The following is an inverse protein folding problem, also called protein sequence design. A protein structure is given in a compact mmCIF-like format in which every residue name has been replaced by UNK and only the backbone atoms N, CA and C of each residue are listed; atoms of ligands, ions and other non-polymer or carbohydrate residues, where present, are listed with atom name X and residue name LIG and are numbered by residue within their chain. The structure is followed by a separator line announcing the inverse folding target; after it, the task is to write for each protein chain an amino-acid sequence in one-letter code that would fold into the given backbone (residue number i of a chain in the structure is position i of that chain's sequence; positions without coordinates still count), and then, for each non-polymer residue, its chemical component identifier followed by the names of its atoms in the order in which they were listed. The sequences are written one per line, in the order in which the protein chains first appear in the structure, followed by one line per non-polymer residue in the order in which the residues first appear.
data_IF_275080391193
#
_entry.id   IF_275080391193
#
_cell.length_a   1.000
_cell.length_b   1.000
_cell.length_c   1.000
_cell.angle_alpha   90.00
_cell.angle_beta   90.00
_cell.angle_gamma   90.00
#
_symmetry.space_group_name_H-M   'P 1'
#
loop_
_entity.id
_entity.type
_entity.pdbx_description
1 polymer ?
#
# COMPACT_ATOMS: atom_id res chain seq x y z
N UNK A 1 -11.08 28.60 -16.93
CA UNK A 1 -10.25 27.72 -17.14
C UNK A 1 -9.51 27.31 -17.79
N UNK A 2 -7.74 27.68 -18.08
CA UNK A 2 -6.81 26.76 -19.29
C UNK A 2 -6.44 25.74 -19.24
N UNK A 3 -7.11 24.83 -20.18
CA UNK A 3 -6.32 23.55 -20.39
C UNK A 3 -5.03 23.17 -20.64
N UNK A 4 -4.58 22.47 -19.92
CA UNK A 4 -2.90 21.89 -20.41
C UNK A 4 -2.84 20.90 -21.62
N UNK A 5 -1.80 20.60 -22.23
CA UNK A 5 -1.89 20.06 -23.11
C UNK A 5 -2.24 18.48 -23.32
N UNK A 6 -1.52 17.66 -21.88
CA UNK A 6 -2.14 16.56 -22.06
C UNK A 6 -1.32 15.37 -23.00
N UNK A 7 -1.68 14.78 -23.74
CA UNK A 7 -0.73 13.63 -24.04
C UNK A 7 0.25 14.62 -25.76
N UNK A 8 0.67 13.84 -26.17
CA UNK A 8 1.60 14.68 -27.53
C UNK A 8 0.43 13.91 -28.61
N UNK A 9 0.33 15.05 -29.24
CA UNK A 9 -0.64 14.69 -30.97
C UNK A 9 -0.17 13.46 -31.45
N UNK A 10 1.11 13.32 -31.34
CA UNK A 10 2.05 12.49 -32.44
C UNK A 10 2.04 11.25 -31.34
N UNK A 11 1.15 11.00 -29.92
CA UNK A 11 1.47 9.73 -29.27
C UNK A 11 1.23 8.35 -29.92
N UNK A 12 2.05 6.73 -29.53
CA UNK A 12 1.70 6.25 -30.20
C UNK A 12 1.00 4.89 -29.41
N UNK A 13 0.73 4.04 -29.84
CA UNK A 13 0.18 2.73 -29.27
C UNK A 13 1.15 2.39 -28.33
N UNK A 14 1.27 3.06 -27.30
CA UNK A 14 2.34 2.69 -25.95
C UNK A 14 1.43 2.43 -24.95
N UNK A 15 1.67 1.92 -23.69
CA UNK A 15 1.25 1.74 -22.64
C UNK A 15 2.44 2.12 -21.71
N UNK A 16 1.63 3.00 -20.99
CA UNK A 16 2.09 3.49 -19.26
C UNK A 16 1.98 2.64 -18.20
N UNK A 17 2.75 2.54 -17.52
CA UNK A 17 2.18 1.97 -16.25
C UNK A 17 2.54 3.33 -15.04
N UNK A 18 1.30 2.90 -14.06
CA UNK A 18 1.65 4.21 -13.33
C UNK A 18 1.39 2.85 -11.78
N UNK A 19 2.70 2.97 -11.12
CA UNK A 19 2.27 2.12 -10.03
C UNK A 19 2.05 3.50 -8.47
N UNK A 20 1.37 3.20 -8.12
CA UNK A 20 0.74 4.49 -6.88
C UNK A 20 0.79 3.65 -5.44
N UNK A 21 1.82 4.37 -4.55
CA UNK A 21 1.54 3.94 -2.90
C UNK A 21 1.21 5.40 -2.06
N UNK A 22 1.59 4.68 -1.04
CA UNK A 22 0.70 5.83 -0.12
C UNK A 22 1.29 7.12 -0.48
N UNK A 23 3.06 7.17 -0.14
CA UNK A 23 3.33 8.34 0.28
C UNK A 23 4.23 8.37 1.76
N UNK A 24 5.42 9.12 1.57
CA UNK A 24 6.11 9.36 2.76
C UNK A 24 6.68 10.60 2.75
N UNK A 25 7.50 11.52 4.00
CA UNK A 25 7.77 12.57 4.23
C UNK A 25 9.23 12.94 3.23
N UNK A 26 9.42 13.50 2.47
CA UNK A 26 10.77 13.60 1.90
C UNK A 26 12.00 13.64 2.81
N UNK A 27 11.76 13.75 4.40
CA UNK A 27 13.05 13.46 5.53
C UNK A 27 12.27 13.17 6.75
N UNK A 28 13.16 12.58 7.83
CA UNK A 28 12.51 12.11 9.13
C UNK A 28 12.66 13.10 10.12
N UNK A 29 12.35 14.61 9.54
CA UNK A 29 12.53 15.79 9.94
C UNK A 29 10.99 16.23 10.66
N UNK A 30 10.24 16.62 11.94
CA UNK A 30 9.49 17.63 11.85
C UNK A 30 8.70 18.61 10.94
N UNK A 31 9.89 19.88 10.29
CA UNK A 31 8.99 19.83 9.37
C UNK A 31 8.41 19.80 8.28
N UNK A 32 9.45 17.97 7.50
CA UNK A 32 8.66 17.15 6.91
C UNK A 32 7.67 16.67 6.54
N UNK A 33 7.87 15.87 7.82
CA UNK A 33 6.66 15.00 8.53
C UNK A 33 5.18 16.33 8.80
N UNK A 34 5.26 16.85 8.81
CA UNK A 34 4.39 18.42 9.08
C UNK A 34 3.52 18.10 7.68
N UNK A 35 4.39 18.50 6.92
CA UNK A 35 4.17 18.95 5.58
C UNK A 35 3.60 17.57 4.57
N UNK A 36 3.97 16.57 4.78
CA UNK A 36 3.44 15.21 4.76
C UNK A 36 2.01 15.03 5.70
N UNK A 37 1.75 15.10 6.29
CA UNK A 37 0.52 15.16 7.60
C UNK A 37 -0.55 16.03 7.34
N UNK A 38 -0.12 16.89 6.42
CA UNK A 38 -0.89 18.33 6.39
C UNK A 38 -1.92 17.97 4.75
N UNK A 39 -0.93 17.35 4.02
CA UNK A 39 -1.12 17.01 2.65
C UNK A 39 -1.98 15.43 2.33
N UNK A 40 -1.85 14.48 3.40
CA UNK A 40 -2.36 13.14 3.97
C UNK A 40 -3.58 13.07 4.87
N UNK A 41 -3.64 14.83 5.79
CA UNK A 41 -4.64 14.39 6.64
C UNK A 41 -5.73 15.35 6.25
N UNK A 42 -5.40 16.43 4.95
CA UNK A 42 -6.45 17.09 4.32
C UNK A 42 -6.98 16.35 3.18
N UNK A 43 -6.73 14.80 3.09
CA UNK A 43 -7.81 14.41 1.90
C UNK A 43 -8.88 14.13 2.49
N UNK A 44 -10.26 14.48 1.95
CA UNK A 44 -11.53 13.89 2.73
C UNK A 44 -11.69 12.50 2.39
N UNK A 45 -11.05 11.52 1.87
CA UNK A 45 -11.32 10.19 1.81
C UNK A 45 -10.82 9.27 2.91
N UNK A 46 -9.82 10.67 3.31
CA UNK A 46 -9.10 9.87 4.62
C UNK A 46 -9.48 10.50 5.90
N UNK A 47 -10.22 11.43 5.67
CA UNK A 47 -10.98 12.26 6.57
C UNK A 47 -12.48 12.71 6.76
N UNK A 48 -13.57 12.09 6.71
CA UNK A 48 -14.81 12.38 6.41
C UNK A 48 -15.60 13.65 7.52
N UNK A 49 -14.92 14.44 7.97
CA UNK A 49 -15.37 15.84 8.79
C UNK A 49 -15.48 16.58 7.88
N UNK A 50 -16.82 17.74 8.18
CA UNK A 50 -16.92 19.03 7.91
C UNK A 50 -15.19 19.68 7.43
N UNK A 51 -14.73 19.98 6.43
CA UNK A 51 -13.66 20.82 6.05
C UNK A 51 -13.39 21.81 6.89
N UNK A 52 -14.54 22.84 7.10
CA UNK A 52 -14.15 23.97 8.20
C UNK A 52 -13.86 23.44 9.67
N UNK A 53 -14.49 22.56 10.07
CA UNK A 53 -14.66 22.23 11.36
C UNK A 53 -12.74 21.22 11.61
N UNK A 54 -12.33 20.84 10.12
CA UNK A 54 -11.83 19.70 10.64
C UNK A 54 -10.11 20.65 10.08
N UNK A 55 -10.30 21.52 9.32
CA UNK A 55 -9.03 22.43 8.97
C UNK A 55 -9.03 23.27 10.40
N UNK A 56 -9.41 23.54 11.08
CA UNK A 56 -9.16 24.44 12.47
C UNK A 56 -8.40 23.31 13.32
N UNK A 57 -9.11 21.88 13.67
CA UNK A 57 -8.03 21.06 14.23
C UNK A 57 -6.67 20.44 13.91
N UNK A 58 -7.22 20.34 12.35
CA UNK A 58 -5.99 19.97 11.94
C UNK A 58 -4.45 20.58 11.87
N UNK A 59 -4.94 22.01 11.84
CA UNK A 59 -3.69 22.93 11.85
C UNK A 59 -3.74 23.88 13.18
N UNK A 60 -4.85 23.87 14.08
CA UNK A 60 -5.05 24.01 15.44
C UNK A 60 -4.35 23.63 16.34
N UNK A 61 -4.20 21.75 16.19
CA UNK A 61 -4.13 20.74 17.08
C UNK A 61 -2.99 20.04 16.49
N UNK A 62 -3.40 18.94 15.52
CA UNK A 62 -2.85 18.17 14.98
C UNK A 62 -1.60 18.38 14.42
N UNK A 63 -1.68 18.98 13.49
CA UNK A 63 0.05 19.13 12.86
C UNK A 63 1.31 19.93 13.87
N UNK A 64 0.96 20.50 14.83
CA UNK A 64 1.20 20.98 15.84
C UNK A 64 2.13 20.34 16.73
N UNK A 65 1.11 18.93 17.01
CA UNK A 65 1.73 17.71 18.39
C UNK A 65 2.22 16.54 17.59
N UNK A 66 1.61 15.80 16.32
CA UNK A 66 1.97 15.19 16.31
C UNK A 66 3.16 15.04 15.46
N UNK A 67 3.17 15.80 14.73
CA UNK A 67 4.64 15.72 13.66
C UNK A 67 6.04 15.84 13.93
N UNK A 68 6.17 15.69 15.72
CA UNK A 68 6.95 15.78 16.60
C UNK A 68 7.17 14.31 16.90
N UNK A 69 6.14 13.63 16.94
CA UNK A 69 6.21 12.22 17.46
C UNK A 69 6.29 11.62 16.22
N UNK A 70 5.98 11.22 15.06
CA UNK A 70 5.92 11.05 14.40
C UNK A 70 7.56 10.74 13.29
N UNK A 71 7.56 12.23 13.68
CA UNK A 71 9.03 12.33 13.05
C UNK A 71 10.55 11.44 13.87
N UNK A 72 10.15 11.62 14.96
CA UNK A 72 10.96 10.13 16.20
C UNK A 72 10.68 9.03 15.55
N UNK A 73 9.52 8.68 15.20
CA UNK A 73 9.18 7.36 14.42
C UNK A 73 9.57 6.90 12.93
N UNK A 74 10.19 7.72 12.37
CA UNK A 74 10.13 7.98 11.18
C UNK A 74 12.37 8.12 11.14
N UNK A 75 12.72 8.58 12.29
CA UNK A 75 13.99 8.01 12.49
C UNK A 75 14.46 6.84 12.94
N UNK A 76 13.41 5.98 13.57
CA UNK A 76 13.78 4.82 13.84
C UNK A 76 13.80 3.73 12.38
N UNK A 77 13.28 3.97 11.44
CA UNK A 77 13.34 3.51 10.33
C UNK A 77 13.93 3.78 9.18
N UNK A 78 14.44 4.91 9.29
CA UNK A 78 14.78 5.93 8.20
C UNK A 78 16.40 5.30 7.59
N UNK A 79 16.66 4.76 6.59
CA UNK A 79 17.97 4.31 5.55
C UNK A 79 18.72 5.30 5.42
N UNK A 80 19.87 5.18 4.85
CA UNK A 80 20.91 5.85 3.99
C UNK A 80 20.29 6.13 2.94
N UNK A 81 19.50 5.38 2.33
CA UNK A 81 18.13 5.25 0.72
C UNK A 81 17.43 6.32 1.23
N UNK A 82 17.09 6.56 2.27
CA UNK A 82 15.72 7.31 2.16
C UNK A 82 14.96 6.87 3.03
N UNK A 83 13.72 7.37 2.85
CA UNK A 83 12.18 5.89 3.52
C UNK A 83 12.26 5.03 2.68
N UNK A 84 12.31 3.66 3.94
CA UNK A 84 11.91 2.27 3.27
C UNK A 84 11.03 2.34 2.06
N UNK A 85 9.58 2.84 2.46
CA UNK A 85 8.54 3.09 1.52
C UNK A 85 9.39 3.70 -0.17
N UNK A 86 9.93 4.76 -0.22
CA UNK A 86 10.14 5.20 -1.10
C UNK A 86 10.90 4.24 -2.21
N UNK A 87 12.12 3.56 -1.04
CA UNK A 87 13.53 2.90 -1.54
C UNK A 87 12.84 1.59 -2.38
N UNK A 88 11.91 1.22 -1.61
CA UNK A 88 10.87 -0.40 -1.87
C UNK A 88 10.44 -0.21 -3.51
N UNK A 89 9.57 1.54 -2.83
CA UNK A 89 8.71 0.95 -4.47
C UNK A 89 9.02 1.53 -5.63
N UNK A 90 10.23 2.37 -5.75
CA UNK A 90 11.30 2.37 -6.74
C UNK A 90 11.84 1.09 -6.75
N UNK A 91 12.62 0.55 -6.45
CA UNK A 91 12.87 -1.14 -6.50
C UNK A 91 11.96 -1.89 -7.32
N UNK A 92 10.33 -2.13 -6.54
CA UNK A 92 9.42 -2.95 -7.00
C UNK A 92 8.90 -2.18 -8.42
N UNK A 93 9.47 -1.06 -8.67
CA UNK A 93 8.95 -0.62 -10.01
C UNK A 93 9.68 -1.06 -10.97
N UNK A 94 10.99 -0.97 -11.09
CA UNK A 94 12.38 -1.59 -11.63
C UNK A 94 12.22 -2.49 -11.77
N UNK A 95 11.84 -3.41 -11.08
CA UNK A 95 10.87 -4.98 -11.23
C UNK A 95 10.47 -5.55 -12.24
N UNK A 96 9.11 -4.70 -11.90
CA UNK A 96 7.75 -4.63 -12.74
C UNK A 96 8.05 -4.37 -14.55
N UNK A 97 9.22 -3.38 -14.33
CA UNK A 97 9.49 -2.82 -15.73
C UNK A 97 10.09 -3.80 -16.41
N UNK A 98 10.93 -4.54 -15.80
CA UNK A 98 12.07 -5.72 -16.40
C UNK A 98 10.75 -6.79 -16.57
N UNK A 99 10.12 -7.36 -15.71
CA UNK A 99 9.02 -8.45 -15.95
C UNK A 99 8.38 -8.16 -17.11
N UNK A 100 7.60 -6.97 -17.37
CA UNK A 100 6.81 -6.70 -18.69
C UNK A 100 7.86 -6.67 -19.96
N UNK A 101 9.12 -5.91 -19.84
CA UNK A 101 9.52 -6.14 -20.94
C UNK A 101 9.95 -7.80 -21.32
N UNK A 102 10.32 -8.42 -20.33
CA UNK A 102 10.49 -9.75 -20.64
C UNK A 102 9.89 -10.97 -20.64
N UNK A 103 8.67 -10.14 -20.79
CA UNK A 103 7.01 -11.06 -21.64
C UNK A 103 6.80 -10.71 -22.64
N UNK A 104 8.01 -9.15 -23.22
CA UNK A 104 7.44 -8.97 -24.60
C UNK A 104 6.98 -7.87 -24.83
N UNK A 105 6.48 -6.93 -23.72
CA UNK A 105 6.50 -5.30 -23.68
C UNK A 105 7.28 -4.23 -23.90
N UNK A 106 8.16 -4.65 -24.86
CA UNK A 106 9.58 -3.51 -25.06
C UNK A 106 9.24 -2.46 -25.37
N UNK A 107 8.05 -1.85 -25.52
CA UNK A 107 7.77 -0.21 -25.79
C UNK A 107 7.19 0.37 -24.20
N UNK A 108 7.01 -0.78 -23.32
CA UNK A 108 6.05 0.01 -22.03
C UNK A 108 7.27 0.26 -21.15
N UNK A 109 6.69 2.02 -20.53
CA UNK A 109 7.38 2.76 -19.71
C UNK A 109 6.67 2.67 -18.16
N UNK A 110 7.07 2.45 -17.66
CA UNK A 110 6.65 2.47 -16.05
C UNK A 110 7.62 3.20 -15.14
N UNK A 111 6.58 3.84 -14.10
CA UNK A 111 6.79 5.01 -13.32
C UNK A 111 5.89 5.01 -12.09
N UNK A 112 6.42 5.47 -10.79
CA UNK A 112 5.96 5.32 -9.64
C UNK A 112 5.58 6.58 -9.18
N UNK A 113 4.13 7.17 -8.49
CA UNK A 113 4.12 8.28 -7.98
C UNK A 113 3.90 8.11 -6.20
N UNK A 114 3.88 8.75 -5.60
CA UNK A 114 2.74 8.77 -4.31
C UNK A 114 1.72 9.50 -4.26
N UNK A 115 0.88 9.06 -3.76
CA UNK A 115 0.10 9.58 -3.49
C UNK A 115 -0.10 11.07 -2.56
N UNK A 116 0.64 11.09 -1.91
CA UNK A 116 0.81 12.48 -0.40
C UNK A 116 2.52 12.27 -1.16
N UNK A 117 2.77 13.42 -1.22
CA UNK A 117 4.21 13.89 -1.13
C UNK A 117 5.18 13.80 -2.65
N UNK A 118 6.55 13.36 -2.71
CA UNK A 118 6.89 13.21 -4.00
C UNK A 118 7.17 11.93 -4.13
N UNK A 119 7.51 11.56 -5.51
CA UNK A 119 7.02 12.38 -7.13
C UNK A 119 5.25 12.18 -6.78
N UNK A 120 4.37 13.38 -7.22
CA UNK A 120 3.23 13.53 -7.40
C UNK A 120 2.41 12.60 -8.28
N UNK A 121 1.84 12.10 -8.24
CA UNK A 121 0.63 11.53 -9.23
C UNK A 121 0.29 12.46 -10.34
N UNK A 122 0.27 13.63 -10.25
CA UNK A 122 0.12 14.67 -11.22
C UNK A 122 1.19 14.77 -12.11
N UNK A 123 2.57 14.74 -11.61
CA UNK A 123 3.44 14.99 -12.06
C UNK A 123 4.12 13.29 -12.80
N UNK A 124 3.94 12.40 -12.46
CA UNK A 124 4.08 11.19 -12.39
C UNK A 124 3.45 11.19 -14.51
N UNK A 125 2.11 11.75 -14.11
CA UNK A 125 1.09 10.87 -15.34
C UNK A 125 1.54 12.56 -16.38
N UNK A 126 1.45 13.64 -15.93
CA UNK A 126 2.27 14.33 -16.88
C UNK A 126 3.40 14.05 -17.13
N UNK A 127 4.86 13.51 -16.83
CA UNK A 127 5.67 12.72 -17.40
C UNK A 127 5.91 11.25 -18.58
N UNK A 128 4.50 10.81 -17.99
CA UNK A 128 4.11 9.57 -18.89
C UNK A 128 3.44 10.29 -20.45
N UNK A 129 2.55 10.98 -20.35
CA UNK A 129 2.04 11.97 -21.39
C UNK A 129 3.20 12.72 -22.47
N UNK A 130 4.10 12.77 -21.76
CA UNK A 130 5.27 13.59 -22.48
C UNK A 130 6.17 12.61 -22.80
N UNK A 131 6.33 10.85 -22.85
CA UNK A 131 7.32 9.83 -23.11
C UNK A 131 6.02 8.92 -24.44
N UNK A 132 4.98 9.90 -24.83
CA UNK A 132 4.53 9.54 -26.07
C UNK A 132 3.49 8.10 -25.79
N UNK A 133 3.15 7.89 -24.46
CA UNK A 133 2.43 7.05 -24.50
C UNK A 133 0.73 7.04 -25.10
N UNK A 134 -0.12 6.46 -25.44
CA UNK A 134 -1.72 7.21 -25.51
C UNK A 134 -2.53 5.97 -23.85
N UNK A 135 -1.67 5.12 -23.63
CA UNK A 135 -2.51 4.54 -22.56
C UNK A 135 -1.43 4.33 -21.86
N UNK A 136 -2.60 4.44 -20.35
CA UNK A 136 -2.26 4.95 -19.01
C UNK A 136 -2.44 3.57 -17.85
N UNK A 137 -2.06 2.62 -17.87
CA UNK A 137 -2.29 1.60 -16.44
C UNK A 137 -2.19 1.99 -15.42
N UNK A 138 -2.93 2.25 -14.17
CA UNK A 138 -3.20 2.98 -13.33
C UNK A 138 -2.99 1.87 -11.73
N UNK A 139 -2.06 1.21 -11.20
CA UNK A 139 -2.34 0.30 -10.48
C UNK A 139 -1.66 0.75 -9.12
N UNK A 140 -2.65 0.95 -8.66
CA UNK A 140 -2.79 1.29 -6.56
C UNK A 140 -1.94 0.04 -6.16
N UNK A 141 -0.96 0.39 -5.50
CA UNK A 141 -0.12 -0.65 -4.70
C UNK A 141 -0.95 -1.23 -3.08
N UNK A 142 -2.00 -1.15 -3.17
CA UNK A 142 -3.12 -1.25 -2.30
C UNK A 142 -4.24 -2.32 -2.56
N UNK A 143 -3.94 -3.92 -2.36
CA UNK A 143 -4.29 -4.96 -2.77
C UNK A 143 -5.58 -5.08 -2.51
N UNK A 144 -6.03 -4.72 -1.78
CA UNK A 144 -7.38 -4.34 -1.03
C UNK A 144 -8.00 -2.75 -1.48
N UNK A 145 -8.87 -2.49 -1.71
CA UNK A 145 -9.56 -1.49 -2.54
C UNK A 145 -10.60 -0.92 -0.89
N UNK A 146 -10.11 0.19 -0.35
CA UNK A 146 -11.18 0.93 0.57
C UNK A 146 -11.18 2.69 -0.14
N UNK A 147 -12.39 3.19 0.39
CA UNK A 147 -12.63 4.38 -0.05
C UNK A 147 -11.04 5.29 0.76
N UNK A 148 -10.44 5.29 1.53
CA UNK A 148 -9.48 6.61 1.70
C UNK A 148 -8.09 5.69 1.08
N UNK A 149 -7.68 5.07 0.40
CA UNK A 149 -6.92 4.26 -0.19
C UNK A 149 -7.41 4.54 -2.25
N UNK A 150 -7.33 3.72 -2.80
CA UNK A 150 -7.95 3.44 -3.88
C UNK A 150 -8.46 4.40 -4.49
N UNK A 151 -9.88 4.70 -3.95
CA UNK A 151 -10.29 5.77 -4.38
C UNK A 151 -9.98 7.17 -4.59
N UNK A 152 -8.77 7.62 -3.29
CA UNK A 152 -8.50 8.65 -2.77
C UNK A 152 -7.49 8.60 -4.60
N UNK A 153 -6.89 7.28 -4.98
CA UNK A 153 -6.15 7.22 -6.06
C UNK A 153 -7.08 8.20 -7.57
N UNK A 154 -8.35 7.53 -7.74
CA UNK A 154 -8.87 7.72 -8.82
C UNK A 154 -9.50 9.35 -8.58
N UNK A 155 -9.34 10.22 -7.32
CA UNK A 155 -9.73 11.08 -7.26
C UNK A 155 -8.77 12.18 -7.87
N UNK A 156 -7.92 12.14 -7.53
CA UNK A 156 -6.09 12.79 -7.71
C UNK A 156 -6.04 12.77 -9.57
N UNK A 157 -6.08 10.54 -9.94
CA UNK A 157 -6.22 10.84 -11.51
C UNK A 157 -7.11 11.40 -11.77
N UNK A 158 -8.50 11.84 -11.83
CA UNK A 158 -9.38 12.27 -12.54
C UNK A 158 -9.19 13.74 -12.23
N UNK A 159 -8.75 14.65 -11.11
CA UNK A 159 -8.37 15.94 -11.09
C UNK A 159 -7.73 16.60 -11.64
N UNK A 160 -6.49 15.95 -12.38
CA UNK A 160 -5.43 16.03 -12.90
C UNK A 160 -5.54 15.86 -14.74
N UNK A 161 -6.25 14.67 -15.15
CA UNK A 161 -7.24 14.59 -16.51
C UNK A 161 -8.02 15.55 -16.57
N UNK A 162 -8.80 16.10 -15.89
CA UNK A 162 -9.83 17.20 -16.29
C UNK A 162 -9.15 18.60 -16.28
N UNK A 163 -7.69 18.60 -16.45
CA UNK A 163 -7.47 19.83 -17.04
C UNK A 163 -6.38 19.61 -17.90
N UNK A 164 -6.63 18.32 -18.59
CA UNK A 164 -6.20 17.93 -20.19
C UNK A 164 -6.83 18.18 -20.94
N UNK A 165 -5.94 18.93 -22.40
CA UNK A 165 -6.98 18.78 -23.91
C UNK A 165 -7.20 17.27 -24.43
N UNK A 166 -5.38 17.02 -24.64
CA UNK A 166 -5.85 15.30 -24.83
C UNK A 166 -5.45 14.58 -23.76
N UNK A 167 -6.52 13.40 -23.66
CA UNK A 167 -6.62 12.50 -22.74
C UNK A 167 -5.98 11.31 -23.10
N UNK A 168 -5.43 10.34 -22.39
CA UNK A 168 -5.00 9.00 -22.89
C UNK A 168 -6.53 8.15 -22.32
N UNK A 169 -6.23 7.07 -23.00
CA UNK A 169 -6.73 6.03 -22.23
C UNK A 169 -6.69 5.38 -20.80
N UNK A 170 -7.52 5.48 -20.13
CA UNK A 170 -7.13 5.12 -18.46
C UNK A 170 -7.71 4.05 -17.83
N UNK A 171 -6.95 2.89 -17.55
CA UNK A 171 -7.45 1.90 -16.74
C UNK A 171 -6.62 2.06 -15.33
N UNK A 172 -7.79 2.35 -13.93
CA UNK A 172 -7.39 1.75 -13.03
C UNK A 172 -7.57 0.57 -12.51
N UNK A 173 -6.49 -0.44 -11.72
CA UNK A 173 -6.74 -1.40 -11.01
C UNK A 173 -7.65 -1.43 -9.89
N UNK A 174 -8.55 -1.82 -9.78
CA UNK A 174 -9.28 -1.26 -8.58
C UNK A 174 -8.67 -2.13 -7.36
N UNK A 175 -8.67 -3.28 -7.31
CA UNK A 175 -7.72 -4.24 -6.32
C UNK A 175 -7.70 -5.39 -6.90
N UNK A 176 -6.81 -6.77 -6.32
CA UNK A 176 -6.10 -7.12 -6.63
C UNK A 176 -5.85 -8.49 -5.14
N UNK A 177 -6.97 -8.34 -4.20
CA UNK A 177 -6.88 -9.19 -3.30
C UNK A 177 -6.78 -11.08 -3.05
N UNK A 178 -7.30 -11.27 -4.16
CA UNK A 178 -7.44 -12.27 -4.27
C UNK A 178 -6.39 -13.07 -5.43
N UNK A 179 -5.67 -12.13 -6.71
CA UNK A 179 -4.90 -12.15 -7.89
C UNK A 179 -4.15 -13.25 -7.08
N UNK A 180 -4.02 -14.97 -7.31
CA UNK A 180 -3.68 -16.13 -7.22
C UNK A 180 -1.77 -15.55 -7.29
N UNK A 181 -1.29 -14.55 -8.02
CA UNK A 181 0.42 -14.74 -8.15
C UNK A 181 0.62 -13.89 -6.94
N UNK A 182 -0.32 -12.72 -6.88
CA UNK A 182 -0.67 -12.36 -5.22
C UNK A 182 -0.32 -12.70 -3.64
N UNK A 183 -1.40 -14.32 -3.85
CA UNK A 183 -1.53 -14.23 -2.83
C UNK A 183 -0.59 -16.00 -2.69
N UNK A 184 0.15 -16.28 -3.99
CA UNK A 184 1.44 -17.27 -4.34
C UNK A 184 2.18 -16.62 -3.26
N UNK A 185 2.68 -15.20 -4.24
CA UNK A 185 3.77 -14.55 -3.23
C UNK A 185 3.96 -14.08 -1.93
N UNK A 186 2.95 -13.76 -1.70
CA UNK A 186 2.78 -13.76 0.20
C UNK A 186 2.66 -15.29 1.16
N UNK A 187 2.21 -16.31 0.16
CA UNK A 187 3.09 -17.81 1.14
C UNK A 187 4.23 -18.22 0.90
N UNK A 188 4.95 -17.97 -0.91
CA UNK A 188 6.60 -18.41 -0.45
C UNK A 188 7.02 -17.21 0.28
N UNK A 189 6.89 -16.08 0.70
CA UNK A 189 7.23 -15.18 1.80
C UNK A 189 7.09 -15.79 2.83
N UNK A 190 6.15 -16.10 3.74
CA UNK A 190 5.60 -16.76 4.66
C UNK A 190 6.72 -18.10 4.64
N UNK A 191 6.39 -19.08 3.97
CA UNK A 191 7.20 -20.45 3.87
C UNK A 191 8.77 -20.19 3.66
N UNK A 192 9.66 -19.15 2.87
CA UNK A 192 11.34 -18.78 3.16
C UNK A 192 11.46 -18.05 4.12
N UNK A 193 10.11 -17.60 5.46
CA UNK A 193 10.61 -17.12 6.95
C UNK A 193 11.29 -18.56 7.15
N UNK A 194 9.53 -18.66 7.40
CA UNK A 194 9.74 -20.26 8.59
C UNK A 194 11.46 -21.15 8.14
N UNK A 195 11.57 -21.26 7.10
CA UNK A 195 12.55 -21.74 6.22
C UNK A 195 14.02 -21.32 7.40
N UNK A 196 14.35 -20.64 7.18
CA UNK A 196 15.10 -20.11 8.13
C UNK A 196 14.97 -19.81 9.47
N UNK A 197 13.87 -19.77 9.83
CA UNK A 197 13.35 -19.52 11.46
C UNK A 197 12.48 -20.62 12.12
N UNK A 198 12.25 -20.91 13.23
CA UNK A 198 11.16 -21.05 14.08
C UNK A 198 10.02 -20.67 13.73
N UNK A 199 9.27 -21.16 13.16
CA UNK A 199 7.96 -20.99 13.26
C UNK A 199 6.76 -20.46 14.02
N UNK A 200 6.09 -19.76 14.18
CA UNK A 200 4.98 -19.54 15.66
C UNK A 200 4.35 -19.93 15.58
N UNK A 201 4.09 -20.45 17.03
CA UNK A 201 3.00 -20.88 17.34
C UNK A 201 1.04 -20.93 16.52
N UNK A 202 1.49 -19.15 16.14
CA UNK A 202 0.19 -18.76 15.45
C UNK A 202 0.66 -17.84 14.60
N UNK A 203 0.29 -17.32 13.22
CA UNK A 203 0.30 -16.52 11.86
C UNK A 203 -0.49 -15.36 12.61
N UNK A 204 -0.18 -13.99 13.01
CA UNK A 204 -1.20 -12.99 12.50
C UNK A 204 -1.64 -12.33 11.99
N UNK A 205 -2.45 -12.52 11.02
CA UNK A 205 -2.48 -11.52 9.59
C UNK A 205 -3.00 -9.67 9.92
N UNK A 206 -2.33 -9.51 10.02
CA UNK A 206 -2.71 -7.85 10.18
C UNK A 206 -2.87 -7.08 8.85
N UNK A 207 -4.15 -6.08 9.01
CA UNK A 207 -4.00 -5.28 8.21
C UNK A 207 -4.54 -3.86 8.76
N UNK A 208 -4.26 -2.99 8.11
CA UNK A 208 -4.51 -1.39 8.58
C UNK A 208 -5.58 -1.41 9.32
N UNK A 209 -6.26 -0.72 9.93
CA UNK A 209 -7.56 -0.56 10.39
C UNK A 209 -8.58 0.72 9.64
N UNK A 210 -9.27 0.54 9.34
CA UNK A 210 -10.17 2.13 8.94
C UNK A 210 -11.26 1.83 10.07
N UNK A 211 -12.07 2.90 10.15
CA UNK A 211 -13.58 3.18 11.01
C UNK A 211 -14.81 1.96 10.32
N UNK A 212 -15.18 1.68 11.61
CA UNK A 212 -16.23 0.62 11.47
C UNK A 212 -17.15 1.37 10.28
N UNK A 213 -17.67 2.66 10.96
CA UNK A 213 -18.66 3.02 9.84
C UNK A 213 -18.45 3.15 8.19
N UNK A 214 -17.13 2.98 7.98
CA UNK A 214 -16.88 2.99 6.19
C UNK A 214 -17.36 1.15 6.25
N UNK A 215 -17.02 0.20 6.71
CA UNK A 215 -18.01 -1.01 6.31
C UNK A 215 -19.55 -0.98 6.42
N UNK A 216 -19.93 -0.70 7.48
CA UNK A 216 -21.36 -0.31 7.75
C UNK A 216 -21.74 0.16 6.45
N UNK A 217 -21.18 1.47 5.78
CA UNK A 217 -21.68 2.16 4.45
C UNK A 217 -21.05 2.14 3.08
N UNK A 218 -20.61 0.49 3.12
CA UNK A 218 -20.48 -0.15 2.13
C UNK A 218 -19.11 -0.33 1.40
N UNK A 219 -17.73 0.41 2.10
CA UNK A 219 -16.74 0.23 1.97
C UNK A 219 -16.62 -1.56 2.12
N UNK A 220 -15.38 -2.03 0.87
CA UNK A 220 -15.82 -3.60 0.99
C UNK A 220 -14.32 -3.78 1.51
N UNK A 221 -13.48 -3.01 2.28
CA UNK A 221 -12.02 -3.71 2.25
C UNK A 221 -12.18 -4.87 3.48
N UNK A 222 -12.98 -4.49 4.69
CA UNK A 222 -13.13 -4.88 5.84
C UNK A 222 -13.33 -6.97 5.13
N UNK A 223 -13.87 -6.95 3.90
CA UNK A 223 -14.83 -8.22 3.17
C UNK A 223 -12.71 -8.66 2.46
N UNK A 224 -12.59 -7.74 1.84
CA UNK A 224 -12.02 -8.11 0.84
C UNK A 224 -10.49 -8.55 1.79
N UNK A 225 -9.76 -8.11 3.41
CA UNK A 225 -9.29 -8.38 4.06
C UNK A 225 -9.08 -9.94 4.73
N UNK A 226 -10.83 -10.00 4.93
CA UNK A 226 -11.18 -11.40 5.34
C UNK A 226 -10.57 -12.54 4.14
N UNK A 227 -11.13 -12.20 3.02
CA UNK A 227 -10.90 -12.80 1.90
C UNK A 227 -9.57 -13.46 1.54
N UNK A 228 -8.47 -12.11 1.70
CA UNK A 228 -6.67 -12.38 1.68
C UNK A 228 -6.81 -13.23 2.45
N UNK A 229 -6.75 -12.68 3.77
CA UNK A 229 -6.33 -14.55 5.23
C UNK A 229 -7.08 -15.09 4.93
N UNK A 230 -7.94 -15.75 4.72
CA UNK A 230 -8.47 -16.66 4.42
C UNK A 230 -8.14 -17.80 3.42
N UNK A 231 -7.78 -16.90 1.95
CA UNK A 231 -7.27 -17.21 0.80
C UNK A 231 -5.29 -17.53 1.31
N UNK A 232 -4.70 -16.98 1.99
CA UNK A 232 -3.47 -17.21 2.82
C UNK A 232 -3.49 -18.26 3.07
N UNK A 233 -4.29 -18.27 4.16
CA UNK A 233 -4.52 -19.39 5.44
C UNK A 233 -4.42 -20.59 4.68
N UNK A 234 -5.03 -20.81 4.03
CA UNK A 234 -5.72 -22.14 2.85
C UNK A 234 -4.17 -22.54 2.26
N UNK A 235 -3.49 -21.22 1.55
CA UNK A 235 -2.73 -21.79 0.91
C UNK A 235 -1.16 -22.59 1.60
N UNK A 236 -1.04 -21.81 2.78
CA UNK A 236 -0.15 -21.89 3.60
C UNK A 236 -0.10 -23.55 4.43
N UNK A 237 -1.64 -24.26 4.30
CA UNK A 237 -2.47 -25.04 5.16
C UNK A 237 -2.42 -25.35 6.33
N UNK A 238 -2.80 -24.17 6.99
CA UNK A 238 -3.59 -23.83 8.24
C UNK A 238 -4.72 -23.86 8.86
N UNK A 239 -4.57 -24.47 9.94
CA UNK A 239 -5.99 -24.56 10.80
C UNK A 239 -6.49 -23.70 11.69
N UNK A 240 -7.57 -23.20 11.65
CA UNK A 240 -8.39 -22.23 12.15
C UNK A 240 -7.86 -21.61 13.42
N UNK A 241 -6.89 -22.77 14.33
CA UNK A 241 -6.59 -22.35 15.62
C UNK A 241 -4.91 -21.96 15.15
N UNK A 242 -4.29 -21.67 13.71
CA UNK A 242 -3.03 -21.49 13.49
C UNK A 242 -2.93 -20.20 13.09
N UNK A 243 -3.95 -19.29 12.75
CA UNK A 243 -4.17 -17.84 11.87
C UNK A 243 -4.70 -17.20 12.84
N UNK A 244 -5.05 -15.90 13.11
CA UNK A 244 -6.04 -14.90 13.66
C UNK A 244 -5.69 -13.92 12.70
N UNK A 245 -6.64 -12.90 11.73
CA UNK A 245 -6.99 -11.79 10.99
C UNK A 245 -7.06 -10.66 12.11
N UNK A 246 -6.54 -9.64 12.19
CA UNK A 246 -6.27 -8.55 12.95
C UNK A 246 -6.42 -7.24 12.20
N UNK A 247 -6.59 -6.44 13.16
CA UNK A 247 -6.55 -4.72 12.25
C UNK A 247 -5.58 -3.72 13.27
N UNK A 248 -3.89 -3.46 12.95
CA UNK A 248 -3.86 -2.11 13.58
C UNK A 248 -4.00 -0.39 13.04
N UNK A 249 -3.12 0.10 13.60
CA UNK A 249 -3.17 1.47 13.60
C UNK A 249 -4.42 2.50 14.17
N UNK A 250 -5.33 1.76 14.69
CA UNK A 250 -6.24 2.76 15.62
C UNK A 250 -6.65 3.64 15.70
N UNK A 251 -6.82 4.75 15.24
CA UNK A 251 -6.96 6.36 16.25
C UNK A 251 -8.38 6.99 16.50
N UNK A 252 -7.98 7.72 17.71
CA UNK A 252 -9.06 8.89 17.96
C UNK A 252 -9.79 7.64 18.93
N UNK A 253 -11.61 7.88 19.43
CA UNK A 253 -11.90 7.50 20.09
C UNK A 253 -13.40 6.60 19.56
N UNK A 254 -13.44 6.94 18.09
CA UNK A 254 -14.35 5.98 16.81
C UNK A 254 -14.15 4.91 17.21
N UNK A 255 -15.15 3.48 17.05
CA UNK A 255 -14.80 2.21 16.55
C UNK A 255 -14.30 2.35 15.35
N UNK A 256 -13.23 1.30 15.49
CA UNK A 256 -12.72 0.72 14.14
C UNK A 256 -12.94 -0.82 14.33
N UNK A 257 -12.15 -1.10 13.04
CA UNK A 257 -11.99 -2.51 12.56
C UNK A 257 -11.56 -3.49 13.62
N UNK A 258 -12.33 -4.53 13.70
CA UNK A 258 -11.60 -5.41 14.99
C UNK A 258 -11.31 -6.70 14.32
N UNK A 259 -10.47 -7.88 15.20
CA UNK A 259 -10.06 -7.46 16.45
C UNK A 259 -8.76 -6.20 15.86
N UNK A 260 -8.43 -5.78 17.58
CA UNK A 260 -7.53 -5.04 17.20
C UNK A 260 -5.84 -5.60 17.24
N UNK A 261 -5.09 -5.04 16.48
CA UNK A 261 -3.54 -6.14 16.55
C UNK A 261 -3.25 -6.43 17.97
N UNK A 262 -2.48 -4.88 18.76
CA UNK A 262 -2.13 -4.81 19.51
C UNK A 262 -2.94 -5.81 20.97
N UNK A 263 -4.43 -5.61 21.16
CA UNK A 263 -5.39 -6.19 22.17
C UNK A 263 -5.28 -7.87 21.55
N UNK A 264 -5.02 -8.13 20.52
CA UNK A 264 -5.17 -9.57 20.62
C UNK A 264 -3.19 -10.53 20.46
N UNK A 265 -2.52 -9.25 20.44
CA UNK A 265 -1.52 -9.81 20.76
C UNK A 265 -1.32 -10.13 22.33
N UNK A 266 -1.40 -8.98 23.00
CA UNK A 266 -1.30 -9.12 24.49
C UNK A 266 -2.30 -10.34 24.99
N UNK A 267 -3.59 -10.04 24.38
CA UNK A 267 -4.28 -11.32 24.78
C UNK A 267 -3.81 -12.87 24.88
N UNK A 268 -3.34 -13.56 23.53
CA UNK A 268 -2.44 -14.30 23.30
C UNK A 268 -1.32 -14.39 23.92
N UNK A 269 -0.74 -13.57 24.53
CA UNK A 269 0.74 -14.14 25.09
C UNK A 269 0.31 -14.01 26.70
N UNK A 270 -1.02 -13.41 27.30
CA UNK A 270 -1.48 -14.14 28.45
C UNK A 270 -1.88 -14.98 28.61
N UNK A 271 -2.82 -15.80 27.39
CA UNK A 271 -3.07 -17.03 27.18
C UNK A 271 -2.69 -17.99 26.77
N UNK A 272 -1.04 -17.63 27.10
CA UNK A 272 0.07 -18.71 27.23
C UNK A 272 0.40 -18.93 26.03
N UNK A 273 0.24 -18.38 24.72
CA UNK A 273 1.18 -18.03 23.27
C UNK A 273 2.40 -17.83 23.54
N UNK A 274 3.64 -18.82 23.17
CA UNK A 274 4.83 -18.13 23.27
C UNK A 274 5.14 -17.55 22.29
N UNK A 275 4.65 -18.17 21.19
CA UNK A 275 5.68 -17.13 19.94
C UNK A 275 4.32 -16.86 18.88
N UNK A 276 5.21 -16.01 17.99
CA UNK A 276 4.06 -15.33 16.90
C UNK A 276 4.29 -15.26 15.84
N UNK A 277 4.31 -15.47 14.61
CA UNK A 277 4.57 -14.77 13.17
C UNK A 277 3.77 -13.33 12.83
N UNK A 278 4.04 -12.41 12.64
CA UNK A 278 2.97 -11.65 12.00
C UNK A 278 3.28 -11.26 10.81
N UNK A 279 2.28 -11.27 9.57
CA UNK A 279 2.48 -10.66 8.31
C UNK A 279 1.57 -9.29 8.01
N UNK A 280 1.61 -8.75 7.04
CA UNK A 280 0.87 -7.51 6.83
C UNK A 280 0.49 -7.59 5.46
N UNK A 281 -0.74 -8.55 4.66
CA UNK A 281 -1.05 -8.33 3.38
C UNK A 281 -1.45 -7.12 2.52
N UNK A 282 -1.67 -6.09 3.31
CA UNK A 282 -2.36 -5.07 2.77
C UNK A 282 -1.23 -3.96 2.94
N UNK A 283 0.04 -4.61 2.90
CA UNK A 283 1.51 -3.02 2.30
C UNK A 283 2.02 -3.95 1.55
N UNK A 284 2.00 -3.73 0.17
CA UNK A 284 2.78 -3.70 -0.73
C UNK A 284 4.21 -3.76 -0.51
N UNK A 285 4.93 -2.61 -0.10
CA UNK A 285 6.39 -2.38 0.64
C UNK A 285 6.23 -2.42 1.99
N UNK A 286 7.05 -2.08 2.97
CA UNK A 286 7.71 -1.81 4.04
C UNK A 286 7.76 -0.49 4.48
N UNK A 287 7.03 -0.09 5.45
CA UNK A 287 6.70 1.03 5.55
C UNK A 287 6.62 1.72 7.52
N UNK A 288 6.14 2.73 7.96
CA UNK A 288 6.06 3.29 9.30
C UNK A 288 5.65 2.32 10.15
N UNK A 289 4.55 2.16 9.32
CA UNK A 289 3.53 1.08 9.70
C UNK A 289 3.88 -0.51 10.11
N UNK A 290 4.89 -1.06 9.13
CA UNK A 290 5.17 -2.73 9.73
C UNK A 290 6.25 -2.40 10.33
N UNK A 291 7.16 -1.88 9.98
CA UNK A 291 8.57 -1.37 10.80
C UNK A 291 8.90 -1.43 12.08
N UNK A 292 7.83 -0.01 12.69
CA UNK A 292 7.90 0.79 13.57
C UNK A 292 6.66 0.07 14.69
N UNK A 293 5.62 0.42 13.72
CA UNK A 293 4.21 -0.36 15.03
C UNK A 293 4.27 -1.57 15.21
N UNK A 294 4.60 -2.41 14.01
CA UNK A 294 4.20 -4.17 13.80
C UNK A 294 5.46 -4.46 14.64
N UNK A 295 6.97 -4.68 13.90
CA UNK A 295 8.28 -4.86 14.53
C UNK A 295 8.43 -4.59 15.72
N UNK A 296 8.09 -3.38 16.21
CA UNK A 296 8.75 -2.98 17.39
C UNK A 296 7.93 -2.69 18.24
N UNK A 297 6.84 -1.69 18.41
CA UNK A 297 6.11 -1.57 19.26
C UNK A 297 4.98 -2.55 19.56
N UNK A 298 4.35 -3.29 18.23
CA UNK A 298 3.50 -4.73 19.11
C UNK A 298 4.10 -5.87 19.54
N UNK A 299 5.72 -5.54 18.62
CA UNK A 299 6.56 -7.21 19.48
C UNK A 299 6.71 -6.79 20.55
N UNK A 300 6.75 -5.50 21.29
CA UNK A 300 7.49 -5.22 22.65
C UNK A 300 6.30 -5.62 23.59
N UNK A 301 4.71 -4.95 23.03
CA UNK A 301 3.42 -5.39 23.55
C UNK A 301 3.16 -6.78 24.15
N UNK A 302 3.78 -7.70 22.61
CA UNK A 302 3.33 -9.08 22.88
C UNK A 302 4.70 -9.94 23.88
N UNK A 303 5.78 -9.32 24.06
CA UNK A 303 7.03 -9.62 25.31
C UNK A 303 6.61 -9.04 26.36
N UNK A 304 5.86 -8.07 26.89
CA UNK A 304 5.70 -7.42 27.99
C UNK A 304 4.02 -8.14 28.55
N UNK A 305 3.57 -8.69 27.61
CA UNK A 305 2.68 -9.42 28.32
C UNK A 305 2.54 -11.12 28.63
N UNK A 306 3.91 -11.44 28.53
CA UNK A 306 4.57 -12.91 28.36
C UNK A 306 4.76 -13.61 27.38
N UNK A 307 5.03 -13.25 26.34
CA UNK A 307 5.41 -13.92 24.92
C UNK A 307 6.71 -13.84 24.90
N UNK A 308 7.67 -15.06 24.19
CA UNK A 308 8.49 -14.95 24.26
C UNK A 308 9.72 -14.52 22.92
N UNK A 309 9.02 -15.09 21.91
CA UNK A 309 9.34 -15.11 20.09
C UNK A 309 8.26 -14.17 19.26
N UNK A 310 8.14 -13.20 18.73
CA UNK A 310 8.10 -12.20 17.87
C UNK A 310 8.69 -12.38 17.05
N UNK A 311 8.36 -12.66 15.28
CA UNK A 311 8.96 -12.96 14.32
C UNK A 311 8.11 -11.95 13.17
N UNK A 312 8.16 -10.73 12.82
CA UNK A 312 7.98 -10.10 11.96
C UNK A 312 8.63 -10.20 10.19
N UNK A 313 7.44 -11.04 9.43
CA UNK A 313 7.77 -11.45 8.02
C UNK A 313 7.25 -10.34 7.19
N UNK A 314 8.34 -9.93 6.74
CA UNK A 314 8.84 -8.40 5.49
C UNK A 314 7.72 -8.41 4.48
N UNK A 315 6.86 -7.34 3.91
CA UNK A 315 6.29 -7.11 3.03
C UNK A 315 6.74 -8.05 1.78
N UNK A 316 5.66 -8.10 0.60
CA UNK A 316 7.22 -8.67 -0.27
C UNK A 316 7.43 -7.57 -1.02
N UNK A 317 7.74 -6.33 -0.77
CA UNK A 317 8.99 -5.65 -0.99
C UNK A 317 9.20 -5.77 -2.95
N UNK A 318 10.09 -5.70 -2.96
CA UNK A 318 10.86 -5.52 -4.16
C UNK A 318 11.39 -7.44 -4.73
N UNK A 319 10.77 -7.92 -3.52
CA UNK A 319 10.70 -9.74 -4.42
C UNK A 319 10.41 -9.71 -5.63
N UNK A 320 11.36 -10.84 -6.25
CA UNK A 320 10.77 -11.19 -7.86
C UNK A 320 9.60 -11.85 -7.89
N UNK A 321 9.10 -12.58 -7.00
CA UNK A 321 7.63 -12.97 -7.38
C UNK A 321 6.71 -12.02 -7.16
N UNK A 322 6.80 -10.93 -6.18
CA UNK A 322 5.49 -9.76 -6.43
C UNK A 322 5.72 -9.08 -7.58
N UNK A 323 6.71 -8.52 -8.10
CA UNK A 323 7.38 -7.69 -9.20
C UNK A 323 6.59 -8.45 -10.50
N UNK A 324 6.96 -9.98 -10.65
CA UNK A 324 6.76 -10.71 -11.70
C UNK A 324 4.59 -10.94 -11.57
N UNK A 325 4.32 -10.80 -10.40
CA UNK A 325 2.79 -11.42 -10.14
C UNK A 325 2.19 -10.02 -10.38
N UNK A 326 2.79 -9.03 -9.96
CA UNK A 326 1.90 -7.09 -10.24
C UNK A 326 1.85 -7.17 -11.87
N UNK A 327 3.16 -7.87 -12.45
CA UNK A 327 3.22 -7.60 -14.37
C UNK A 327 2.38 -8.34 -14.87
N UNK A 328 2.03 -9.90 -14.45
CA UNK A 328 1.14 -10.86 -14.88
C UNK A 328 -0.35 -10.15 -14.59
N UNK A 329 -0.30 -9.96 -13.28
CA UNK A 329 -2.01 -9.00 -13.24
C UNK A 329 -2.22 -7.92 -14.13
N UNK A 330 -1.12 -6.81 -14.70
CA UNK A 330 -1.28 -5.80 -15.37
C UNK A 330 -1.63 -6.52 -16.88
N UNK A 331 -0.94 -7.24 -17.55
CA UNK A 331 -1.38 -8.29 -18.60
C UNK A 331 -2.72 -8.66 -18.65
N UNK A 332 -2.97 -9.71 -17.89
CA UNK A 332 -4.19 -10.52 -17.37
C UNK A 332 -5.28 -9.49 -17.62
N UNK A 333 -5.16 -8.32 -16.60
CA UNK A 333 -6.69 -7.05 -16.97
C UNK A 333 -6.44 -6.22 -17.90
N UNK A 334 -5.19 -6.24 -18.99
CA UNK A 334 -5.11 -5.47 -20.07
C UNK A 334 -4.39 -6.09 -21.18
N UNK A 335 -5.22 -6.80 -21.62
CA UNK A 335 -4.25 -7.94 -22.42
C UNK A 335 -4.21 -7.43 -23.79
N UNK A 336 -5.02 -6.51 -24.83
CA UNK A 336 -5.09 -5.49 -25.30
C UNK A 336 -3.87 -4.47 -25.54
N UNK A 337 -3.14 -4.25 -24.29
CA UNK A 337 -2.36 -3.10 -24.40
C UNK A 337 -1.08 -3.74 -24.03
N UNK A 338 -0.76 -5.14 -23.15
CA UNK A 338 0.44 -5.90 -23.62
C UNK A 338 0.61 -6.98 -24.46
N UNK A 339 -0.03 -6.66 -25.85
CA UNK A 339 0.26 -7.99 -26.64
C UNK A 339 1.47 -7.73 -27.36
N UNK A 340 2.32 -8.72 -27.96
CA UNK A 340 3.20 -9.16 -29.31
C UNK A 340 2.93 -8.58 -30.09
N UNK A 341 1.69 -8.48 -30.35
CA UNK A 341 1.35 -7.91 -31.80
C UNK A 341 1.10 -6.16 -32.24
N UNK A 342 2.35 -5.90 -33.09
CA UNK A 342 1.92 -4.07 -33.20
C UNK A 342 0.49 -4.31 -33.71
N UNK A 343 -0.28 -2.82 -33.29
CA UNK A 343 -1.49 -2.98 -33.25
C UNK A 343 -1.32 -2.67 -34.96
N UNK A 344 -2.14 -3.35 -36.25
CA UNK A 344 -2.10 -2.64 -37.73
C UNK A 344 -2.99 -1.75 -37.50
#
# INVERSE_FOLDING_TARGET
MKFQRGLLPEATDRTGVLLVNLGTPDAPSTPAVRRYLGEFLHDHRVVELSRWIWCLILHGVILRIRPKRSAAAYQTIWRESGSPLMSLTRQLTEGVEANLKKLGDQGVSVTMAMRYGQPSVTHALEHLAGSGVNRIAVLPLYPQYSCSTTASVYDVVGSTLKGWRNLPAIHIVRDYHLADGYLDALAASAQAHWAGHTRGEKLVISFHGTPQRYADQGDPYRLQCEETAAALAQRLALTDEQWILTFQSRFGRAPWLQPYTDKTLQSLAQQGTRSVDVICPGFAVDCLETLEEIAEENAGIFREAGGENFAYIPCLNDRKEHSAALADLLRNELPAWFSDEPSR
#
